data_IF_839231724396
#
_entry.id   IF_839231724396
#
_cell.length_a   1.000
_cell.length_b   1.000
_cell.length_c   1.000
_cell.angle_alpha   90.00
_cell.angle_beta   90.00
_cell.angle_gamma   90.00
#
_symmetry.space_group_name_H-M   'P 1'
#
loop_
_entity.id
_entity.type
_entity.pdbx_description
1 polymer ?
#
# COMPACT_ATOMS: atom_id res chain seq x y z
N UNK A 1 56.62 -18.83 -33.15
CA UNK A 1 55.37 -19.38 -33.94
C UNK A 1 55.47 -20.92 -33.71
N UNK A 2 54.56 -21.29 -32.91
CA UNK A 2 53.09 -21.42 -33.88
C UNK A 2 53.08 -22.54 -34.43
N UNK A 3 51.99 -23.60 -33.87
CA UNK A 3 50.82 -23.95 -32.85
C UNK A 3 50.61 -25.34 -32.62
N UNK A 4 50.63 -25.52 -31.41
CA UNK A 4 49.94 -26.82 -30.53
C UNK A 4 48.69 -26.42 -30.56
N UNK A 5 47.74 -26.30 -31.09
CA UNK A 5 46.24 -26.62 -31.16
C UNK A 5 44.89 -26.85 -32.30
N UNK A 6 45.33 -28.08 -32.52
CA UNK A 6 44.22 -28.58 -32.97
C UNK A 6 43.36 -30.31 -32.68
N UNK A 7 43.22 -30.31 -31.68
CA UNK A 7 42.68 -31.70 -31.11
C UNK A 7 41.49 -30.70 -29.95
N UNK A 8 41.65 -29.65 -29.75
CA UNK A 8 40.30 -29.13 -29.32
C UNK A 8 38.62 -29.10 -29.78
N UNK A 9 37.87 -30.06 -30.42
CA UNK A 9 36.73 -30.08 -30.77
C UNK A 9 35.49 -30.35 -29.64
N UNK A 10 35.01 -29.59 -29.59
CA UNK A 10 33.72 -30.02 -28.69
C UNK A 10 32.79 -30.41 -29.17
N UNK A 11 32.37 -31.64 -28.30
CA UNK A 11 31.09 -32.05 -28.87
C UNK A 11 30.40 -30.72 -28.50
N UNK A 12 29.15 -30.79 -29.52
CA UNK A 12 28.10 -29.58 -29.21
C UNK A 12 27.54 -30.77 -28.40
N UNK A 13 26.93 -29.38 -26.79
CA UNK A 13 25.91 -29.29 -26.17
C UNK A 13 24.06 -29.53 -26.68
N UNK A 14 23.99 -31.15 -27.22
CA UNK A 14 22.32 -31.29 -27.36
C UNK A 14 21.93 -30.86 -26.23
N UNK A 15 21.08 -29.56 -26.10
CA UNK A 15 20.23 -29.46 -25.16
C UNK A 15 19.40 -30.55 -25.27
N UNK A 16 19.14 -31.52 -24.02
CA UNK A 16 17.90 -32.87 -23.70
C UNK A 16 17.47 -31.45 -22.98
N UNK A 17 16.45 -31.03 -24.16
CA UNK A 17 14.90 -30.74 -23.65
C UNK A 17 14.56 -31.22 -22.39
N UNK A 18 13.77 -30.71 -21.26
CA UNK A 18 13.26 -31.49 -20.61
C UNK A 18 11.79 -31.49 -20.69
N UNK A 19 11.03 -32.06 -21.22
CA UNK A 19 9.64 -32.26 -21.22
C UNK A 19 8.69 -31.37 -20.54
N UNK A 20 9.28 -31.58 -19.43
CA UNK A 20 8.74 -30.47 -18.03
C UNK A 20 8.78 -28.87 -18.01
N UNK A 21 9.97 -28.81 -18.56
CA UNK A 21 10.13 -27.21 -19.13
C UNK A 21 9.68 -26.51 -20.10
N UNK A 22 9.19 -27.40 -21.20
CA UNK A 22 7.98 -26.71 -22.11
C UNK A 22 6.63 -26.67 -21.61
N UNK A 23 6.35 -27.75 -20.88
CA UNK A 23 5.05 -27.58 -19.80
C UNK A 23 4.91 -26.01 -19.12
N UNK A 24 5.89 -25.77 -18.31
CA UNK A 24 5.70 -24.75 -17.34
C UNK A 24 6.09 -23.47 -17.94
N UNK A 25 6.77 -23.35 -19.51
CA UNK A 25 6.58 -22.55 -19.78
C UNK A 25 5.30 -22.13 -20.77
N UNK A 26 4.91 -22.98 -21.08
CA UNK A 26 3.03 -23.15 -21.66
C UNK A 26 2.48 -22.56 -20.74
N UNK A 27 2.10 -23.12 -19.34
CA UNK A 27 1.26 -22.85 -18.37
C UNK A 27 1.52 -21.20 -17.76
N UNK A 28 2.95 -21.05 -17.95
CA UNK A 28 3.40 -19.59 -17.37
C UNK A 28 2.57 -18.16 -18.33
N UNK A 29 2.67 -18.82 -19.50
CA UNK A 29 2.14 -17.70 -20.94
C UNK A 29 0.78 -17.70 -20.58
N UNK A 30 -0.01 -19.03 -20.44
CA UNK A 30 -1.41 -19.04 -20.60
C UNK A 30 -1.93 -17.93 -19.11
N UNK A 31 -0.94 -17.58 -18.17
CA UNK A 31 -1.42 -17.48 -17.15
C UNK A 31 -1.33 -15.80 -17.09
N UNK A 32 -0.05 -15.24 -17.96
CA UNK A 32 0.45 -14.07 -18.22
C UNK A 32 -0.69 -13.40 -19.00
N UNK A 33 -1.76 -13.80 -19.34
CA UNK A 33 -2.68 -12.85 -20.47
C UNK A 33 -3.64 -12.73 -19.37
N UNK A 34 -3.47 -12.49 -18.06
CA UNK A 34 -4.57 -12.73 -17.05
C UNK A 34 -4.20 -11.33 -15.98
N UNK A 35 -2.86 -10.79 -16.57
CA UNK A 35 -2.64 -9.73 -15.30
C UNK A 35 -3.13 -8.35 -15.76
N UNK A 36 -3.74 -8.48 -17.25
CA UNK A 36 -3.94 -7.10 -17.60
C UNK A 36 -5.81 -6.99 -17.55
N UNK A 37 -6.02 -7.48 -17.27
CA UNK A 37 -7.30 -7.06 -17.08
C UNK A 37 -8.40 -6.33 -15.94
N UNK A 38 -7.12 -6.66 -14.44
CA UNK A 38 -7.87 -5.85 -13.26
C UNK A 38 -7.76 -4.19 -13.23
N UNK A 39 -6.80 -3.69 -14.15
CA UNK A 39 -6.46 -2.15 -14.25
C UNK A 39 -7.37 -1.14 -14.81
N UNK A 40 -8.18 -1.32 -15.21
CA UNK A 40 -9.05 -0.69 -15.85
C UNK A 40 -10.62 -0.47 -15.72
N UNK A 41 -11.19 -0.67 -14.49
CA UNK A 41 -12.28 -0.39 -13.90
C UNK A 41 -12.65 0.57 -13.07
N UNK A 42 -11.59 1.05 -12.31
CA UNK A 42 -11.42 2.15 -11.42
C UNK A 42 -11.66 3.67 -11.57
N UNK A 43 -11.78 4.11 -12.16
CA UNK A 43 -11.32 5.06 -12.64
C UNK A 43 -12.79 6.41 -13.30
N UNK A 44 -13.68 5.77 -13.12
CA UNK A 44 -15.01 6.28 -13.38
C UNK A 44 -16.09 6.67 -12.83
N UNK A 45 -15.99 7.32 -11.73
CA UNK A 45 -17.16 7.61 -11.24
C UNK A 45 -17.00 9.26 -10.41
N UNK A 46 -17.67 10.48 -11.44
CA UNK A 46 -17.52 11.78 -11.07
C UNK A 46 -18.90 12.07 -9.81
N UNK A 47 -18.32 13.16 -9.04
CA UNK A 47 -19.50 14.09 -8.56
C UNK A 47 -20.89 13.66 -8.20
N UNK A 48 -21.76 13.47 -6.58
CA UNK A 48 -22.71 13.23 -6.70
C UNK A 48 -23.20 13.43 -5.27
N UNK A 49 -23.69 14.74 -4.67
CA UNK A 49 -23.45 14.89 -2.92
C UNK A 49 -24.78 13.86 -2.70
N UNK A 50 -24.58 13.93 -1.20
CA UNK A 50 -25.81 13.44 -0.50
C UNK A 50 -25.49 12.70 1.05
N UNK A 51 -26.05 13.37 1.67
CA UNK A 51 -25.09 12.68 3.32
C UNK A 51 -25.65 11.96 4.17
N UNK A 52 -24.69 11.31 5.04
CA UNK A 52 -25.02 10.24 6.04
C UNK A 52 -24.79 10.75 7.44
N UNK A 53 -25.86 10.81 8.44
CA UNK A 53 -25.38 11.54 9.31
C UNK A 53 -24.82 10.47 10.60
N UNK A 54 -23.74 11.01 11.08
CA UNK A 54 -24.13 11.06 13.07
C UNK A 54 -24.57 9.83 13.70
N UNK A 55 -23.75 9.65 14.54
CA UNK A 55 -24.21 8.92 16.08
C UNK A 55 -22.54 7.60 16.05
N UNK A 56 -21.43 8.57 17.34
CA UNK A 56 -22.09 9.24 18.45
C UNK A 56 -21.58 7.97 19.55
N UNK A 57 -20.23 7.90 19.97
CA UNK A 57 -19.55 7.23 21.02
C UNK A 57 -19.69 7.34 22.33
N UNK A 58 -20.04 6.88 23.32
CA UNK A 58 -20.06 6.66 24.70
C UNK A 58 -21.20 6.67 25.22
N UNK A 59 -21.29 5.47 26.27
CA UNK A 59 -21.78 5.53 27.60
C UNK A 59 -21.52 3.64 28.08
N UNK A 60 -20.45 4.29 29.03
CA UNK A 60 -19.75 2.54 30.04
C UNK A 60 -21.05 2.88 31.18
N UNK A 61 -21.38 1.66 31.10
CA UNK A 61 -22.80 1.47 32.70
C UNK A 61 -22.45 0.05 32.75
N UNK A 62 -21.89 -0.23 34.04
CA UNK A 62 -21.55 -1.27 35.04
C UNK A 62 -22.99 -1.64 35.65
N UNK A 63 -23.57 -2.83 35.79
CA UNK A 63 -24.35 -3.70 36.80
C UNK A 63 -23.74 -5.19 36.27
N UNK A 64 -23.14 -5.88 37.19
CA UNK A 64 -23.55 -6.38 38.33
C UNK A 64 -24.06 -7.74 38.23
N UNK A 65 -23.69 -9.23 38.66
CA UNK A 65 -24.08 -10.49 38.99
C UNK A 65 -22.80 -10.97 38.86
N UNK A 66 -22.67 -11.92 40.66
CA UNK A 66 -22.35 -12.69 41.14
C UNK A 66 -22.56 -14.06 40.64
N UNK A 67 -21.88 -15.53 40.98
CA UNK A 67 -21.94 -16.68 41.00
C UNK A 67 -22.32 -16.97 39.25
N UNK A 68 -21.57 -18.12 39.39
CA UNK A 68 -21.37 -19.77 40.75
C UNK A 68 -20.17 -20.55 39.52
N UNK A 69 -19.19 -20.97 40.53
CA UNK A 69 -18.27 -21.85 40.13
C UNK A 69 -19.02 -23.08 39.86
N UNK A 70 -19.27 -23.99 39.56
CA UNK A 70 -19.95 -25.44 38.88
C UNK A 70 -19.58 -26.42 38.56
N UNK A 71 -18.92 -27.15 38.84
CA UNK A 71 -18.32 -28.47 39.07
C UNK A 71 -19.63 -29.66 38.28
N UNK A 72 -19.07 -30.19 37.42
CA UNK A 72 -19.25 -32.01 36.98
C UNK A 72 -20.60 -32.08 36.15
N UNK A 73 -20.58 -32.06 34.93
CA UNK A 73 -21.35 -32.71 34.14
C UNK A 73 -20.87 -33.94 33.32
N UNK A 74 -20.31 -34.87 34.04
CA UNK A 74 -20.03 -36.42 33.49
C UNK A 74 -21.22 -37.15 32.63
N UNK A 75 -21.14 -36.62 31.30
CA UNK A 75 -21.87 -36.91 30.52
C UNK A 75 -20.95 -38.05 29.69
N UNK A 76 -21.90 -39.41 31.01
CA UNK A 76 -21.11 -40.88 29.82
C UNK A 76 -22.05 -41.04 28.91
N UNK A 77 -22.12 -40.62 27.68
CA UNK A 77 -21.86 -41.31 26.39
C UNK A 77 -20.92 -42.60 25.95
N UNK A 78 -21.72 -43.79 26.74
CA UNK A 78 -21.37 -45.01 26.34
C UNK A 78 -21.49 -45.04 25.10
N UNK A 79 -20.55 -45.03 24.28
CA UNK A 79 -20.94 -45.19 22.43
C UNK A 79 -19.94 -46.70 22.25
N UNK A 80 -20.21 -47.91 22.54
CA UNK A 80 -19.48 -48.69 22.20
C UNK A 80 -18.61 -49.16 21.68
N UNK A 81 -17.96 -49.68 23.41
CA UNK A 81 -17.24 -51.12 23.18
C UNK A 81 -17.12 -51.89 22.31
N UNK A 82 -16.90 -51.77 20.54
CA UNK A 82 -17.04 -52.67 19.83
C UNK A 82 -15.78 -53.50 19.83
N UNK A 83 -15.92 -54.30 20.58
CA UNK A 83 -15.06 -55.84 20.35
C UNK A 83 -15.57 -56.37 19.06
N UNK A 84 -14.63 -55.95 17.87
CA UNK A 84 -14.43 -56.69 16.78
C UNK A 84 -13.74 -57.67 16.58
N UNK A 85 -14.33 -58.85 16.82
CA UNK A 85 -13.78 -60.38 15.90
C UNK A 85 -14.11 -60.27 15.09
N UNK A 86 -13.25 -58.88 13.86
CA UNK A 86 -12.55 -59.14 12.65
C UNK A 86 -11.38 -59.25 12.40
N UNK A 87 -10.80 -59.81 11.38
CA UNK A 87 -9.95 -59.90 11.35
C UNK A 87 -9.23 -59.02 11.32
N UNK A 88 -7.85 -59.55 12.56
CA UNK A 88 -6.63 -58.34 13.23
C UNK A 88 -6.21 -57.49 12.02
N UNK A 89 -6.30 -56.41 13.00
CA UNK A 89 -5.63 -54.72 11.83
C UNK A 89 -4.02 -55.76 11.51
N UNK A 90 -4.07 -56.47 10.63
CA UNK A 90 -2.97 -56.92 9.67
C UNK A 90 -2.34 -56.14 9.12
N UNK A 91 -3.17 -55.41 8.37
CA UNK A 91 -2.55 -54.57 7.59
C UNK A 91 -1.98 -53.50 8.40
N UNK A 92 -2.13 -52.67 10.00
CA UNK A 92 -1.42 -51.91 10.70
C UNK A 92 -0.38 -52.61 11.45
N UNK A 93 -0.67 -53.80 11.54
CA UNK A 93 0.44 -54.66 11.98
C UNK A 93 1.59 -54.60 11.35
N UNK A 94 1.28 -54.98 9.93
CA UNK A 94 2.56 -55.12 9.23
C UNK A 94 3.16 -53.76 8.31
N UNK A 95 2.64 -52.29 8.68
CA UNK A 95 2.68 -51.35 8.36
C UNK A 95 3.81 -50.97 9.41
N UNK A 96 3.34 -50.78 10.86
CA UNK A 96 4.20 -50.98 11.84
C UNK A 96 5.70 -52.27 12.30
N UNK A 97 5.40 -53.79 11.65
CA UNK A 97 6.08 -53.98 11.17
C UNK A 97 6.98 -53.63 10.05
N UNK A 98 6.88 -53.07 8.80
CA UNK A 98 7.66 -52.54 7.85
C UNK A 98 8.24 -51.08 8.69
N UNK A 99 7.99 -50.27 9.37
CA UNK A 99 8.68 -49.44 9.61
C UNK A 99 9.71 -49.83 11.21
N UNK A 100 9.43 -51.27 11.84
CA UNK A 100 10.41 -51.85 12.51
C UNK A 100 11.72 -52.42 11.58
N UNK A 101 11.33 -52.82 10.54
CA UNK A 101 12.41 -52.85 9.63
C UNK A 101 13.59 -51.93 8.96
N UNK A 102 14.33 -51.19 10.09
CA UNK A 102 14.71 -50.38 10.07
C UNK A 102 15.21 -49.55 8.71
N UNK A 103 13.91 -47.88 8.81
CA UNK A 103 14.47 -47.05 7.39
C UNK A 103 15.76 -47.21 6.89
N UNK A 104 15.65 -47.33 5.45
CA UNK A 104 16.73 -47.38 4.70
C UNK A 104 17.81 -46.43 5.42
N UNK A 105 18.62 -46.01 5.44
CA UNK A 105 19.15 -44.92 5.69
C UNK A 105 19.81 -43.76 4.69
N UNK A 106 19.22 -44.15 3.49
CA UNK A 106 18.93 -43.29 2.31
C UNK A 106 18.09 -42.29 2.62
N UNK A 107 16.74 -42.92 3.28
CA UNK A 107 15.25 -42.06 3.39
C UNK A 107 15.66 -41.43 4.76
N UNK A 108 16.04 -41.63 5.35
CA UNK A 108 16.59 -40.75 6.63
C UNK A 108 17.42 -39.64 5.84
N UNK A 109 18.71 -40.01 5.17
CA UNK A 109 18.96 -38.61 4.83
C UNK A 109 18.34 -37.87 3.95
N UNK A 110 17.60 -38.30 3.18
CA UNK A 110 16.29 -37.84 2.01
C UNK A 110 15.46 -36.82 3.62
N UNK A 111 14.35 -36.84 4.29
CA UNK A 111 13.77 -36.61 5.17
C UNK A 111 14.69 -35.81 6.08
N UNK A 112 16.10 -35.78 6.20
CA UNK A 112 16.90 -34.67 7.11
C UNK A 112 17.46 -32.98 6.21
N UNK A 113 17.81 -33.75 4.33
CA UNK A 113 17.72 -32.88 3.61
C UNK A 113 16.15 -32.09 3.57
N UNK A 114 15.04 -33.10 3.00
CA UNK A 114 14.12 -32.44 3.00
C UNK A 114 13.72 -31.12 4.27
N UNK A 115 14.06 -31.55 5.12
CA UNK A 115 13.46 -30.85 6.70
C UNK A 115 13.97 -29.76 6.72
N UNK A 116 15.78 -29.58 6.38
CA UNK A 116 16.15 -28.71 6.42
C UNK A 116 16.30 -27.67 4.66
N UNK A 117 15.60 -28.28 3.86
CA UNK A 117 15.38 -27.20 2.54
C UNK A 117 13.82 -26.27 2.90
N UNK A 118 12.88 -27.32 3.84
CA UNK A 118 11.80 -26.66 4.18
C UNK A 118 12.02 -25.58 5.42
N UNK A 119 13.20 -25.88 6.38
CA UNK A 119 13.50 -24.94 7.32
C UNK A 119 14.39 -23.30 6.65
N UNK A 120 14.66 -23.75 5.11
CA UNK A 120 15.51 -22.75 4.92
C UNK A 120 14.39 -21.89 4.27
N UNK A 121 13.50 -22.27 3.48
CA UNK A 121 12.43 -21.79 2.83
C UNK A 121 11.83 -20.62 3.94
N UNK A 122 11.25 -21.53 4.97
CA UNK A 122 10.48 -20.88 6.14
C UNK A 122 10.90 -19.67 6.55
N UNK A 123 12.75 -19.54 6.47
CA UNK A 123 13.24 -18.64 7.17
C UNK A 123 13.70 -17.72 6.28
N UNK A 124 13.06 -17.78 5.00
CA UNK A 124 13.18 -16.55 3.58
C UNK A 124 12.41 -16.24 3.59
N UNK A 125 11.16 -16.66 3.74
CA UNK A 125 9.98 -16.27 4.30
C UNK A 125 9.71 -15.43 5.32
N UNK A 126 9.66 -15.73 6.25
CA UNK A 126 9.97 -14.72 7.57
C UNK A 126 10.97 -13.93 7.27
N UNK A 127 12.48 -13.92 6.86
CA UNK A 127 12.69 -12.58 6.46
C UNK A 127 12.64 -11.74 5.79
N UNK A 128 11.81 -12.35 4.46
CA UNK A 128 11.10 -11.12 3.51
C UNK A 128 9.88 -10.74 4.00
N UNK A 129 8.70 -10.96 5.03
CA UNK A 129 7.59 -10.59 5.85
C UNK A 129 7.93 -9.48 6.55
N UNK A 130 9.46 -9.79 7.67
CA UNK A 130 10.13 -8.60 8.19
C UNK A 130 10.50 -7.49 7.20
N UNK A 131 11.26 -7.97 6.36
CA UNK A 131 11.54 -6.73 5.51
C UNK A 131 10.70 -5.48 4.46
N UNK A 132 9.64 -6.80 4.19
CA UNK A 132 7.97 -5.99 4.20
C UNK A 132 7.54 -4.93 5.25
N UNK A 133 7.93 -5.59 6.16
CA UNK A 133 7.04 -5.05 7.60
C UNK A 133 7.49 -3.58 8.14
N UNK A 134 8.72 -4.11 8.06
CA UNK A 134 9.86 -2.76 8.20
C UNK A 134 9.85 -1.67 6.82
N UNK A 135 9.66 -1.88 5.48
CA UNK A 135 9.74 -0.85 4.43
C UNK A 135 8.07 -0.30 4.56
N UNK A 136 7.00 -1.34 4.84
CA UNK A 136 5.65 -0.23 4.88
C UNK A 136 6.06 0.49 5.79
N UNK A 137 6.99 0.60 7.40
CA UNK A 137 6.66 1.09 8.40
C UNK A 137 7.81 2.45 8.06
N UNK A 138 8.99 2.11 7.34
CA UNK A 138 9.81 3.41 6.78
C UNK A 138 8.60 4.38 5.71
N UNK A 139 7.95 3.57 4.46
CA UNK A 139 7.15 4.49 3.77
C UNK A 139 6.05 5.24 4.57
N UNK A 140 5.81 4.83 5.79
CA UNK A 140 4.55 5.42 6.55
C UNK A 140 5.57 6.45 7.29
N UNK A 141 6.32 6.15 7.94
CA UNK A 141 6.81 7.40 8.62
C UNK A 141 7.15 8.75 7.94
N UNK A 142 7.85 8.25 6.47
CA UNK A 142 8.60 9.23 5.41
C UNK A 142 7.54 10.10 4.98
N UNK A 143 6.36 9.48 4.99
CA UNK A 143 4.77 10.14 4.27
C UNK A 143 4.29 10.88 5.40
N UNK A 144 4.58 10.87 7.23
CA UNK A 144 4.28 12.08 8.04
C UNK A 144 5.69 13.12 7.61
N UNK A 145 6.78 12.80 7.65
CA UNK A 145 7.87 13.77 7.56
C UNK A 145 7.60 15.17 6.68
N UNK A 146 7.11 13.92 5.29
CA UNK A 146 6.69 14.50 3.86
C UNK A 146 5.91 15.65 4.30
N UNK A 147 4.82 14.85 4.77
CA UNK A 147 3.31 15.72 4.89
C UNK A 147 3.39 16.94 6.14
N UNK A 148 4.29 16.95 7.40
CA UNK A 148 4.76 18.01 7.99
C UNK A 148 5.43 18.83 7.07
N UNK A 149 6.46 18.29 6.53
CA UNK A 149 7.09 19.58 5.98
C UNK A 149 6.82 19.96 4.84
N UNK A 150 5.37 19.65 4.34
CA UNK A 150 4.65 20.89 3.08
C UNK A 150 3.36 21.80 4.26
N UNK A 151 3.06 20.88 5.10
CA UNK A 151 2.40 22.03 6.30
C UNK A 151 3.34 22.88 6.78
N UNK A 152 4.45 22.58 7.25
CA UNK A 152 5.30 24.17 7.71
C UNK A 152 5.87 24.92 6.16
N UNK A 153 6.20 24.44 5.38
CA UNK A 153 6.16 25.32 4.29
C UNK A 153 5.25 25.72 3.81
N UNK A 154 3.77 25.52 3.56
CA UNK A 154 2.72 26.00 4.00
C UNK A 154 2.42 27.18 4.73
N UNK A 155 2.63 26.63 5.82
CA UNK A 155 2.57 27.72 6.91
C UNK A 155 3.68 29.11 7.33
N UNK A 156 4.69 28.53 6.88
CA UNK A 156 5.97 29.88 6.38
C UNK A 156 5.05 30.62 5.02
N UNK A 157 4.73 29.88 3.80
CA UNK A 157 4.06 30.95 2.93
C UNK A 157 3.54 31.61 3.11
N UNK A 158 2.35 31.40 4.39
CA UNK A 158 0.87 32.16 4.49
C UNK A 158 1.75 33.19 5.26
N UNK A 159 2.52 33.03 6.25
CA UNK A 159 3.20 34.07 7.08
C UNK A 159 3.65 35.26 5.94
N UNK A 160 4.66 34.60 5.14
CA UNK A 160 5.16 35.43 4.42
C UNK A 160 4.79 36.42 3.64
N UNK A 161 3.87 35.56 3.07
CA UNK A 161 2.26 36.48 2.01
C UNK A 161 2.11 37.12 3.25
N UNK A 162 1.24 37.16 4.76
CA UNK A 162 0.57 38.08 5.36
C UNK A 162 1.73 39.43 5.55
N UNK A 163 3.02 39.24 5.85
CA UNK A 163 3.98 40.12 6.58
C UNK A 163 4.27 40.90 5.12
N UNK A 164 4.44 40.24 3.80
CA UNK A 164 4.01 40.97 2.55
C UNK A 164 2.63 41.71 2.43
N UNK A 165 2.09 41.55 2.68
CA UNK A 165 0.98 42.07 2.94
C UNK A 165 0.62 43.00 3.86
N UNK A 166 0.66 42.92 4.90
CA UNK A 166 0.80 43.80 5.63
C UNK A 166 1.60 45.26 5.38
N UNK A 167 3.27 44.70 4.94
CA UNK A 167 4.10 45.89 4.77
C UNK A 167 3.61 46.78 3.19
N UNK A 168 3.07 46.24 2.29
CA UNK A 168 2.29 46.39 1.32
C UNK A 168 1.30 48.07 1.73
N UNK A 169 0.56 47.10 2.43
CA UNK A 169 -0.87 47.70 3.01
C UNK A 169 -0.19 49.45 4.10
N UNK A 170 0.89 48.80 4.42
CA UNK A 170 1.28 49.88 5.75
C UNK A 170 2.13 51.02 5.54
N UNK A 171 2.70 50.85 4.42
CA UNK A 171 3.99 51.17 3.05
C UNK A 171 3.34 52.78 2.70
N UNK A 172 3.35 54.01 3.28
CA UNK A 172 3.41 55.12 3.02
C UNK A 172 4.12 55.94 2.19
N UNK A 173 3.83 55.56 1.06
CA UNK A 173 4.72 56.31 0.13
C UNK A 173 4.08 57.76 -0.63
N UNK A 174 4.35 58.45 -0.10
CA UNK A 174 3.89 60.20 -1.04
C UNK A 174 3.81 59.28 -2.59
N UNK A 175 2.65 59.67 -3.42
CA UNK A 175 2.43 59.70 -5.01
C UNK A 175 1.63 58.28 -5.02
N UNK A 176 1.98 57.42 -4.23
CA UNK A 176 1.70 56.10 -4.81
C UNK A 176 -0.31 55.44 -4.12
N UNK A 177 -0.45 56.59 -3.84
CA UNK A 177 -1.91 56.58 -3.73
C UNK A 177 -2.94 55.37 -4.52
N UNK A 178 -2.69 55.94 -5.67
CA UNK A 178 -3.51 55.81 -6.76
C UNK A 178 -2.97 54.52 -7.38
N UNK A 179 -1.75 54.15 -7.45
CA UNK A 179 -1.39 52.91 -7.24
C UNK A 179 -1.92 51.72 -6.73
N UNK A 180 -1.85 51.82 -5.75
CA UNK A 180 -2.54 50.93 -4.46
C UNK A 180 -4.36 50.82 -4.77
N UNK A 181 -4.59 51.77 -5.13
CA UNK A 181 -6.42 51.66 -5.38
C UNK A 181 -6.34 51.09 -6.40
N UNK A 182 -5.51 51.40 -7.26
CA UNK A 182 -5.69 50.54 -8.98
C UNK A 182 -5.45 48.59 -8.40
N UNK A 183 -4.51 48.47 -7.44
CA UNK A 183 -4.27 47.33 -7.59
C UNK A 183 -5.34 46.37 -6.90
N UNK A 184 -6.54 47.13 -5.84
CA UNK A 184 -7.12 46.71 -5.75
C UNK A 184 -8.59 46.81 -6.33
N UNK A 185 -9.13 47.01 -7.68
CA UNK A 185 -9.72 47.30 -8.34
C UNK A 185 -9.24 46.29 -9.38
N UNK A 186 -11.07 45.72 -9.86
CA UNK A 186 -10.38 44.19 -10.95
C UNK A 186 -11.23 45.38 -11.95
N UNK A 187 -9.89 45.15 -13.20
CA UNK A 187 -9.65 45.82 -14.27
C UNK A 187 -10.42 45.23 -15.46
N UNK A 188 -10.29 43.49 -15.24
CA UNK A 188 -10.16 42.46 -16.20
C UNK A 188 -12.08 42.77 -16.73
N UNK A 189 -12.69 42.96 -17.86
CA UNK A 189 -14.04 43.03 -17.79
C UNK A 189 -14.94 41.39 -17.89
N UNK A 190 -13.56 40.69 -17.88
CA UNK A 190 -14.28 39.03 -18.17
C UNK A 190 -14.83 38.68 -16.70
N UNK A 191 -13.98 39.09 -15.47
CA UNK A 191 -14.09 38.70 -14.12
C UNK A 191 -15.01 39.78 -13.15
N UNK A 192 -15.60 40.37 -14.40
CA UNK A 192 -16.88 41.81 -13.78
C UNK A 192 -17.67 41.45 -13.58
N UNK A 193 -18.63 40.69 -12.87
CA UNK A 193 -20.19 40.00 -12.35
C UNK A 193 -21.01 41.77 -11.84
N UNK A 194 -20.22 42.52 -12.77
CA UNK A 194 -21.29 43.65 -12.54
C UNK A 194 -22.35 44.09 -13.13
N UNK A 195 -23.59 44.22 -12.29
CA UNK A 195 -25.20 44.53 -13.03
C UNK A 195 -24.83 45.99 -13.53
N UNK A 196 -23.84 46.83 -13.00
CA UNK A 196 -24.06 48.30 -14.18
C UNK A 196 -22.39 48.23 -14.39
N UNK A 197 -22.64 49.53 -15.53
CA UNK A 197 -21.46 49.80 -16.49
C UNK A 197 -20.54 50.42 -15.13
N UNK A 198 -19.12 49.91 -15.13
CA UNK A 198 -18.55 50.71 -14.40
C UNK A 198 -17.35 50.90 -15.13
N UNK A 199 -17.21 50.94 -16.59
CA UNK A 199 -16.18 51.07 -17.75
C UNK A 199 -15.80 52.73 -17.21
N UNK A 200 -16.74 53.93 -17.43
CA UNK A 200 -16.13 55.29 -17.13
C UNK A 200 -15.44 55.30 -15.89
N UNK A 201 -15.22 54.72 -14.68
CA UNK A 201 -15.26 54.45 -13.01
C UNK A 201 -14.12 54.10 -13.73
N UNK A 202 -13.49 52.64 -14.16
CA UNK A 202 -12.09 52.22 -14.38
C UNK A 202 -11.27 53.00 -15.33
N UNK A 203 -11.78 53.74 -16.77
CA UNK A 203 -10.75 54.17 -16.60
C UNK A 203 -10.33 55.87 -16.18
N UNK A 204 -11.45 56.45 -15.08
CA UNK A 204 -10.84 57.59 -14.47
C UNK A 204 -9.71 56.80 -13.51
N UNK A 205 -9.86 56.11 -12.99
CA UNK A 205 -8.54 55.44 -11.35
C UNK A 205 -7.66 55.19 -12.61
N UNK A 206 -7.58 54.41 -13.74
CA UNK A 206 -6.19 54.16 -14.59
C UNK A 206 -5.85 55.62 -15.18
N UNK A 207 -6.50 56.76 -15.08
CA UNK A 207 -6.10 57.91 -15.57
C UNK A 207 -5.70 58.32 -14.37
N UNK A 208 -6.02 58.26 -13.07
CA UNK A 208 -5.27 59.15 -11.61
C UNK A 208 -3.99 58.26 -11.53
N UNK A 209 -3.59 56.98 -11.90
CA UNK A 209 -2.67 55.95 -11.40
C UNK A 209 -1.52 56.65 -12.62
N UNK A 210 -1.54 57.03 -13.80
CA UNK A 210 -1.05 57.51 -14.74
C UNK A 210 -0.03 58.83 -14.88
N UNK A 211 -1.49 59.55 -14.66
CA UNK A 211 -1.51 61.61 -13.96
C UNK A 211 -2.24 61.79 -12.89
N UNK A 212 -1.07 61.36 -11.78
CA UNK A 212 -1.81 61.93 -10.39
C UNK A 212 -1.90 63.37 -10.22
N UNK A 213 -2.97 63.53 -9.56
CA UNK A 213 -3.53 64.85 -9.17
C UNK A 213 -2.00 65.78 -8.99
N UNK A 214 -1.76 66.44 -9.43
CA UNK A 214 -0.74 67.55 -8.84
C UNK A 214 -1.55 68.31 -7.83
N UNK A 215 -1.18 68.19 -6.32
CA UNK A 215 -1.00 68.96 -5.38
C UNK A 215 -0.23 70.12 -5.13
#
# INVERSE_FOLDING_TARGET
>A
MADFDAFAAEPEQAAEEDPAAEFLAREQSELAGLEDFESNDAAQSQEGGGGFDSLGEENQGEVGGEEQFGESGTGSGDFNQQQTNGPSDAYSAVSQQDTVRAEPEKIKIWREEQAKQLEQKDQQEDKAKEEWRQKAKKELDDWYKHHAEQLEKTKENNRAAEEAFIKDRDEKVPGQAWEKITRLCEFNPKNSKNTKDVSRMRSILLQLKQTPLVR
#
